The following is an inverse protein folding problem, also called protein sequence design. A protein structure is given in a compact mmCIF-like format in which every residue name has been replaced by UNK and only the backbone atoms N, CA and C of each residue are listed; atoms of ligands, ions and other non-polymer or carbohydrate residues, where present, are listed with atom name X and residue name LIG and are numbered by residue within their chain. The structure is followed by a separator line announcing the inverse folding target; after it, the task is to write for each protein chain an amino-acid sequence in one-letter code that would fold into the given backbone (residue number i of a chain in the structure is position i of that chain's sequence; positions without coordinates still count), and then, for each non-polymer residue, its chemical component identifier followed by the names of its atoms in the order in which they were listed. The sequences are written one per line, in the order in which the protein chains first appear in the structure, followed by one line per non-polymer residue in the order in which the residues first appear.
data_IF_143282365263
#
_entry.id   IF_143282365263
#
_cell.length_a   1.000
_cell.length_b   1.000
_cell.length_c   1.000
_cell.angle_alpha   90.00
_cell.angle_beta   90.00
_cell.angle_gamma   90.00
#
_symmetry.space_group_name_H-M   'P 1'
#
loop_
_entity.id
_entity.type
_entity.pdbx_description
1 polymer ?
#
# COMPACT_ATOMS: atom_id res chain seq x y z
N UNK A 1 57.67 -12.31 -3.73
CA UNK A 1 56.90 -12.32 -4.77
C UNK A 1 56.42 -12.59 -5.83
N UNK A 2 55.89 -13.06 -6.62
CA UNK A 2 56.14 -13.42 -7.98
C UNK A 2 55.41 -12.21 -8.85
N UNK A 3 56.02 -11.73 -9.25
CA UNK A 3 55.34 -10.51 -10.16
C UNK A 3 54.66 -11.14 -11.37
N UNK A 4 53.16 -10.89 -11.27
CA UNK A 4 52.18 -11.26 -12.24
C UNK A 4 52.36 -10.24 -13.79
N UNK A 5 53.29 -11.11 -14.48
CA UNK A 5 53.31 -10.24 -15.76
C UNK A 5 52.31 -10.04 -16.51
N UNK A 6 51.56 -9.15 -16.65
CA UNK A 6 50.08 -9.51 -17.42
C UNK A 6 50.62 -8.77 -19.00
N UNK A 7 50.27 -10.31 -19.40
CA UNK A 7 50.55 -10.16 -21.51
C UNK A 7 49.55 -9.72 -21.77
N UNK A 8 50.07 -9.17 -23.08
CA UNK A 8 49.06 -8.83 -24.01
C UNK A 8 47.92 -10.20 -24.43
N UNK A 9 47.77 -10.63 -24.58
CA UNK A 9 47.01 -11.87 -24.36
C UNK A 9 46.11 -11.67 -23.49
N UNK A 10 47.04 -12.08 -22.46
CA UNK A 10 46.17 -12.06 -20.89
C UNK A 10 44.61 -10.49 -21.13
N UNK A 11 44.92 -9.34 -21.25
CA UNK A 11 44.56 -7.92 -21.42
C UNK A 11 43.53 -8.49 -22.69
N UNK A 12 43.57 -9.02 -23.57
CA UNK A 12 42.60 -9.10 -24.83
C UNK A 12 41.41 -10.35 -24.24
N UNK A 13 42.17 -10.90 -23.86
CA UNK A 13 41.02 -12.25 -23.09
C UNK A 13 40.04 -11.19 -22.19
N UNK A 14 41.36 -11.09 -21.44
CA UNK A 14 39.97 -10.42 -19.93
C UNK A 14 39.11 -9.12 -20.52
N UNK A 15 39.58 -8.23 -21.61
CA UNK A 15 38.56 -7.27 -22.10
C UNK A 15 37.54 -8.26 -23.02
N UNK A 16 37.29 -9.31 -23.55
CA UNK A 16 36.51 -9.91 -24.44
C UNK A 16 35.13 -10.57 -23.73
N UNK A 17 35.69 -11.09 -22.70
CA UNK A 17 34.94 -12.05 -21.46
C UNK A 17 34.37 -10.75 -20.94
N UNK A 18 34.85 -9.73 -20.35
CA UNK A 18 34.22 -8.38 -19.54
C UNK A 18 33.38 -8.21 -20.47
N UNK A 19 33.99 -7.85 -21.79
CA UNK A 19 32.72 -7.03 -22.62
C UNK A 19 31.59 -7.71 -23.33
N UNK A 20 31.80 -9.26 -23.40
CA UNK A 20 30.40 -9.94 -23.11
C UNK A 20 29.66 -9.68 -22.34
N UNK A 21 30.04 -10.20 -20.51
CA UNK A 21 29.20 -10.39 -19.71
C UNK A 21 28.91 -8.70 -19.19
N UNK A 22 29.34 -7.57 -19.80
CA UNK A 22 28.78 -6.74 -19.25
C UNK A 22 27.71 -5.78 -20.53
N UNK A 23 27.86 -6.48 -21.87
CA UNK A 23 27.25 -5.96 -22.77
C UNK A 23 25.73 -5.81 -23.07
N UNK A 24 25.26 -7.00 -22.13
CA UNK A 24 23.59 -6.88 -21.72
C UNK A 24 22.99 -5.90 -21.05
N UNK A 25 23.89 -5.44 -19.90
CA UNK A 25 23.75 -4.14 -19.43
C UNK A 25 24.18 -2.93 -19.75
N UNK A 26 24.86 -3.06 -20.92
CA UNK A 26 24.92 -1.13 -21.56
C UNK A 26 24.25 -1.25 -22.37
N UNK A 27 23.54 -2.22 -22.78
CA UNK A 27 22.39 -2.18 -24.25
C UNK A 27 21.16 -1.54 -23.04
N UNK A 28 20.67 -2.28 -21.85
CA UNK A 28 19.98 -2.15 -21.30
C UNK A 28 20.00 -0.48 -20.78
N UNK A 29 21.27 -0.41 -19.77
CA UNK A 29 21.41 1.06 -19.67
C UNK A 29 21.30 2.43 -21.02
N UNK A 30 21.31 1.81 -22.13
CA UNK A 30 21.83 2.93 -23.30
C UNK A 30 19.98 2.33 -23.55
N UNK A 31 19.08 2.01 -23.43
CA UNK A 31 17.82 1.82 -23.71
C UNK A 31 17.49 3.09 -22.91
N UNK A 32 17.51 2.20 -21.10
CA UNK A 32 16.43 2.96 -20.36
C UNK A 32 17.01 4.88 -20.48
N UNK A 33 18.15 5.02 -20.97
CA UNK A 33 18.66 6.10 -20.54
C UNK A 33 18.47 6.95 -22.05
N UNK A 34 18.24 6.69 -22.97
CA UNK A 34 17.69 7.01 -24.31
C UNK A 34 15.93 7.60 -23.86
N UNK A 35 15.16 6.60 -23.62
CA UNK A 35 13.93 6.90 -23.13
C UNK A 35 13.63 7.83 -21.74
N UNK A 36 14.72 7.73 -20.63
CA UNK A 36 14.57 9.09 -19.50
C UNK A 36 15.20 10.65 -20.07
N UNK A 37 15.89 10.67 -21.50
CA UNK A 37 16.15 11.88 -21.86
C UNK A 37 14.76 12.23 -22.83
N UNK A 38 13.76 11.16 -23.06
CA UNK A 38 12.96 11.90 -23.81
C UNK A 38 11.32 11.70 -23.11
N UNK A 39 11.51 11.83 -21.84
CA UNK A 39 10.64 11.85 -20.63
C UNK A 39 9.50 12.74 -20.86
N UNK A 40 9.53 14.03 -21.00
CA UNK A 40 8.80 15.11 -21.49
C UNK A 40 7.98 14.87 -22.74
N UNK A 41 9.01 14.53 -24.11
CA UNK A 41 8.55 14.37 -25.59
C UNK A 41 7.57 13.00 -25.30
N UNK A 42 7.84 11.88 -24.75
CA UNK A 42 6.89 11.10 -24.74
C UNK A 42 5.86 10.83 -23.58
N UNK A 43 6.21 12.03 -22.37
CA UNK A 43 5.03 11.99 -21.37
C UNK A 43 5.26 10.49 -20.57
N UNK A 44 6.05 10.17 -20.16
CA UNK A 44 6.66 9.18 -18.97
C UNK A 44 6.22 9.74 -17.73
N UNK A 45 6.36 10.81 -17.54
CA UNK A 45 6.06 11.74 -15.99
C UNK A 45 4.59 11.49 -15.80
N UNK A 46 3.58 11.61 -17.06
CA UNK A 46 1.91 11.62 -17.00
C UNK A 46 1.33 10.54 -17.20
N UNK A 47 2.11 9.49 -17.72
CA UNK A 47 2.00 8.07 -17.92
C UNK A 47 2.03 7.33 -16.76
N UNK A 48 1.30 6.07 -16.27
CA UNK A 48 1.13 5.42 -15.38
C UNK A 48 0.85 3.74 -15.45
N UNK A 49 1.51 3.38 -14.56
CA UNK A 49 0.99 1.97 -15.00
C UNK A 49 0.84 1.02 -13.30
N UNK A 50 -0.20 0.44 -13.13
CA UNK A 50 -1.07 -0.27 -12.26
C UNK A 50 -0.71 -1.73 -12.37
N UNK A 51 0.37 -1.99 -13.43
CA UNK A 51 0.71 -3.44 -13.15
C UNK A 51 0.76 -4.09 -12.10
N UNK A 52 0.02 -5.36 -11.60
CA UNK A 52 0.28 -6.27 -10.67
C UNK A 52 1.87 -6.58 -10.62
N UNK A 53 2.94 -6.79 -11.47
CA UNK A 53 3.94 -6.99 -11.12
C UNK A 53 4.82 -5.47 -11.34
N UNK A 54 4.43 -4.90 -11.55
CA UNK A 54 5.31 -3.55 -11.39
C UNK A 54 5.15 -2.75 -9.81
N UNK A 55 3.58 -3.17 -9.64
CA UNK A 55 2.96 -2.64 -7.98
C UNK A 55 3.23 -3.38 -6.97
N UNK A 56 3.92 -5.31 -7.18
CA UNK A 56 4.36 -5.86 -6.51
C UNK A 56 6.05 -5.48 -6.09
N UNK A 57 6.72 -4.92 -7.30
CA UNK A 57 8.09 -4.48 -7.55
C UNK A 57 8.31 -3.18 -6.22
N UNK A 58 7.38 -2.28 -6.33
CA UNK A 58 7.46 -1.60 -5.44
C UNK A 58 6.41 -1.43 -3.94
N UNK A 59 6.03 -2.61 -3.56
CA UNK A 59 4.96 -2.84 -2.22
C UNK A 59 3.90 -2.44 -2.06
N UNK A 60 3.56 -2.19 -3.40
CA UNK A 60 2.16 -1.28 -3.17
C UNK A 60 1.02 -2.65 -3.22
N UNK A 61 0.38 -2.70 -2.16
CA UNK A 61 -0.40 -3.71 -2.43
C UNK A 61 -1.72 -3.45 -1.71
N UNK A 62 -2.86 -3.90 -2.43
CA UNK A 62 -4.16 -3.53 -1.90
C UNK A 62 -4.34 -4.15 0.03
N UNK A 63 -5.05 -3.41 0.90
CA UNK A 63 -5.07 -4.45 1.74
C UNK A 63 -6.12 -5.11 1.48
N UNK A 64 -5.90 -6.34 2.39
CA UNK A 64 -7.29 -7.24 1.76
C UNK A 64 -8.49 -6.57 3.18
N UNK A 65 -9.81 -6.63 2.30
CA UNK A 65 -11.28 -6.44 2.59
C UNK A 65 -11.20 -7.06 4.08
N UNK A 66 -11.39 -6.38 5.59
CA UNK A 66 -11.60 -7.29 5.88
C UNK A 66 -13.51 -7.04 6.70
N UNK A 67 -13.98 -6.11 7.29
CA UNK A 67 -15.14 -6.09 7.82
C UNK A 67 -16.07 -5.04 6.89
N UNK A 68 -17.03 -5.56 6.53
CA UNK A 68 -18.35 -4.89 6.23
C UNK A 68 -19.72 -5.09 6.57
N UNK A 69 -20.49 -3.67 6.29
CA UNK A 69 -21.42 -3.35 7.24
C UNK A 69 -22.74 -2.89 6.12
N UNK A 70 -23.65 -2.66 5.94
CA UNK A 70 -24.77 -2.30 5.24
C UNK A 70 -25.41 -1.96 5.88
N UNK A 71 -26.12 -0.25 5.51
CA UNK A 71 -26.79 0.76 6.76
C UNK A 71 -27.35 1.46 5.65
N UNK A 72 -28.97 0.85 5.30
CA UNK A 72 -29.61 1.39 4.09
C UNK A 72 -28.88 1.66 2.75
N UNK A 73 -28.54 2.46 2.15
CA UNK A 73 -27.90 2.12 1.49
C UNK A 73 -26.45 2.82 1.38
N UNK A 74 -25.79 3.04 2.45
CA UNK A 74 -24.31 3.15 2.37
C UNK A 74 -23.80 1.78 3.06
N UNK A 75 -22.45 1.93 2.72
CA UNK A 75 -21.51 0.58 3.02
C UNK A 75 -20.02 1.39 4.11
N UNK A 76 -19.94 0.76 5.16
CA UNK A 76 -19.24 0.88 6.15
C UNK A 76 -18.19 -0.44 6.22
N UNK A 77 -16.70 -0.10 5.73
CA UNK A 77 -16.08 -1.00 5.43
C UNK A 77 -14.46 -0.41 5.95
N UNK A 78 -13.51 -2.01 6.53
CA UNK A 78 -12.21 -1.68 6.61
C UNK A 78 -11.44 -2.17 5.56
N UNK A 79 -10.23 -1.60 5.19
CA UNK A 79 -9.49 -2.45 4.63
C UNK A 79 -7.78 -2.13 4.85
N UNK A 80 -7.20 -3.29 5.38
CA UNK A 80 -5.72 -3.10 6.73
C UNK A 80 -6.50 -1.93 7.48
N UNK A 81 -5.86 -1.13 8.30
CA UNK A 81 -6.49 -0.45 8.80
C UNK A 81 -6.96 1.32 8.70
N UNK A 82 -7.44 1.39 7.66
CA UNK A 82 -8.36 2.53 6.95
C UNK A 82 -10.05 1.79 6.66
N UNK A 83 -10.93 2.69 7.90
CA UNK A 83 -12.31 2.78 7.85
C UNK A 83 -12.72 3.65 6.63
N UNK A 84 -13.76 3.38 5.87
CA UNK A 84 -14.22 3.83 4.42
C UNK A 84 -15.72 4.15 5.22
N UNK A 85 -16.76 4.97 4.65
CA UNK A 85 -17.74 5.25 4.18
C UNK A 85 -17.97 5.39 2.86
N UNK A 86 -19.12 4.31 2.66
CA UNK A 86 -18.90 3.97 0.88
C UNK A 86 -17.53 4.37 0.55
N UNK A 87 -17.19 5.09 -0.60
CA UNK A 87 -15.32 4.73 -0.50
C UNK A 87 -14.95 6.03 -0.27
N UNK A 88 -15.09 6.64 1.01
CA UNK A 88 -14.29 7.84 1.54
C UNK A 88 -13.99 7.39 2.61
N UNK A 89 -12.58 7.57 2.48
CA UNK A 89 -11.64 7.23 3.95
C UNK A 89 -11.72 8.00 4.98
N UNK A 90 -12.32 7.56 6.01
CA UNK A 90 -12.93 8.11 7.64
C UNK A 90 -12.08 8.61 8.25
N UNK A 91 -11.66 6.88 9.00
CA UNK A 91 -10.81 7.05 10.36
C UNK A 91 -9.79 6.14 9.50
N UNK A 92 -8.28 5.96 10.48
CA UNK A 92 -7.92 5.01 11.01
C UNK A 92 -8.03 4.32 12.17
N UNK A 93 -8.24 2.78 12.14
CA UNK A 93 -7.97 1.66 13.43
C UNK A 93 -7.97 0.55 12.93
N UNK A 94 -6.52 -0.07 13.44
CA UNK A 94 -6.13 -1.68 13.46
C UNK A 94 -7.45 -2.43 14.47
N UNK A 95 -8.33 -2.39 15.29
CA UNK A 95 -9.22 -3.16 15.47
C UNK A 95 -10.43 -3.43 14.74
N UNK A 96 -10.87 -4.72 14.80
CA UNK A 96 -11.75 -4.72 13.93
C UNK A 96 -12.97 -3.90 13.91
N UNK A 97 -13.87 -4.09 12.55
CA UNK A 97 -15.39 -3.37 13.39
C UNK A 97 -16.33 -4.41 13.60
N UNK A 98 -16.56 -4.18 14.86
CA UNK A 98 -17.84 -5.23 15.45
C UNK A 98 -19.44 -4.92 14.79
N UNK A 99 -19.43 -3.42 14.76
CA UNK A 99 -21.23 -3.60 14.09
C UNK A 99 -20.98 -1.72 13.95
N UNK A 100 -21.58 -1.55 12.62
CA UNK A 100 -22.08 -0.35 12.39
C UNK A 100 -23.45 0.17 12.72
N UNK A 101 -23.80 1.57 13.12
CA UNK A 101 -25.89 1.38 13.12
C UNK A 101 -26.09 3.06 12.67
N UNK A 102 -27.20 3.34 12.29
CA UNK A 102 -27.30 4.45 12.42
C UNK A 102 -28.23 4.75 13.84
N UNK A 103 -27.63 6.13 14.55
CA UNK A 103 -28.87 6.27 15.82
C UNK A 103 -28.93 8.36 15.46
N UNK A 104 -30.37 7.97 14.87
CA UNK A 104 -31.00 9.27 14.67
C UNK A 104 -29.83 9.33 13.08
N UNK A 105 -29.35 10.71 12.61
CA UNK A 105 -28.48 11.19 12.01
C UNK A 105 -26.91 10.76 12.11
N UNK A 106 -26.58 10.07 13.08
CA UNK A 106 -25.63 10.08 13.70
C UNK A 106 -25.14 8.69 13.03
N UNK A 107 -23.92 8.06 12.60
CA UNK A 107 -23.57 6.86 12.14
C UNK A 107 -22.27 6.69 13.20
N UNK A 108 -22.70 5.41 14.18
CA UNK A 108 -22.42 4.69 15.32
C UNK A 108 -21.33 3.50 15.16
N UNK A 109 -20.23 3.91 15.18
CA UNK A 109 -19.18 2.74 14.43
C UNK A 109 -18.48 1.75 15.67
N UNK A 110 -18.93 0.74 15.98
CA UNK A 110 -18.45 -0.29 17.14
C UNK A 110 -16.93 -0.53 16.62
N UNK A 111 -15.94 -0.73 18.16
CA UNK A 111 -14.82 -1.29 17.88
C UNK A 111 -14.90 -2.36 19.43
N UNK A 112 -14.14 -3.35 19.43
CA UNK A 112 -13.97 -3.88 20.54
C UNK A 112 -13.98 -3.20 22.05
N UNK A 113 -13.35 -2.27 22.15
CA UNK A 113 -13.25 -1.24 23.08
C UNK A 113 -13.42 0.39 22.52
N UNK A 114 -14.05 1.04 22.09
CA UNK A 114 -14.65 2.08 21.87
C UNK A 114 -15.59 1.92 20.88
N UNK A 115 -16.51 2.96 20.61
CA UNK A 115 -17.41 3.55 20.17
C UNK A 115 -17.16 4.92 19.24
N UNK A 116 -17.72 4.87 18.10
CA UNK A 116 -16.80 6.22 17.24
C UNK A 116 -18.07 6.74 16.63
N UNK A 117 -18.61 8.00 17.02
CA UNK A 117 -19.20 8.56 16.51
C UNK A 117 -19.32 9.62 15.29
N UNK A 118 -19.85 9.55 13.99
CA UNK A 118 -19.46 10.43 13.05
C UNK A 118 -20.91 10.90 12.18
N UNK A 119 -20.75 12.53 12.01
CA UNK A 119 -22.01 12.78 10.99
C UNK A 119 -22.31 11.62 9.60
N UNK A 120 -23.33 11.97 9.17
CA UNK A 120 -23.51 11.18 7.85
C UNK A 120 -22.04 11.76 6.73
N UNK A 121 -21.71 12.80 7.07
CA UNK A 121 -20.35 12.83 6.03
C UNK A 121 -19.33 12.25 6.43
N UNK A 122 -19.22 11.51 7.57
CA UNK A 122 -18.22 10.61 8.39
C UNK A 122 -17.14 11.92 9.26
N UNK A 123 -17.33 12.82 9.20
CA UNK A 123 -16.62 13.42 10.13
C UNK A 123 -16.91 13.38 11.88
N UNK A 124 -15.66 13.31 12.26
CA UNK A 124 -15.51 13.28 13.97
C UNK A 124 -16.65 13.28 14.85
N UNK A 125 -17.25 13.24 15.21
CA UNK A 125 -18.44 13.83 16.45
C UNK A 125 -17.84 13.89 17.91
N UNK A 126 -17.58 12.62 18.22
CA UNK A 126 -17.47 12.01 19.28
C UNK A 126 -16.56 10.40 19.55
N UNK A 127 -15.84 9.73 20.50
CA UNK A 127 -14.94 8.54 20.30
C UNK A 127 -15.55 8.65 22.32
N UNK A 128 -16.44 7.34 22.34
CA UNK A 128 -16.20 6.77 23.61
C UNK A 128 -15.67 5.84 24.07
N UNK A 129 -15.14 5.92 25.04
CA UNK A 129 -14.28 4.40 25.62
C UNK A 129 -15.02 4.48 27.04
N UNK A 130 -14.01 3.21 27.59
CA UNK A 130 -14.64 2.83 29.25
C UNK A 130 -13.95 4.32 30.28
N UNK A 131 -13.60 4.89 29.84
CA UNK A 131 -13.42 6.27 30.60
C UNK A 131 -15.08 6.95 31.21
N UNK A 132 -15.90 6.89 29.47
CA UNK A 132 -17.11 7.46 29.95
C UNK A 132 -18.27 6.68 30.28
N UNK A 133 -17.67 5.18 30.76
CA UNK A 133 -18.44 4.12 32.03
C UNK A 133 -18.69 3.17 30.49
N UNK A 134 -18.49 3.15 29.34
CA UNK A 134 -19.16 2.44 28.23
C UNK A 134 -18.26 0.73 28.36
N UNK A 135 -18.94 -0.20 28.88
CA UNK A 135 -18.44 -1.48 28.91
C UNK A 135 -17.38 -1.62 27.42
N UNK A 136 -16.24 -3.20 28.05
CA UNK A 136 -15.43 -2.99 27.27
C UNK A 136 -15.63 -4.69 26.62
N UNK A 137 -14.92 -5.05 25.64
CA UNK A 137 -14.67 -6.54 25.17
C UNK A 137 -16.31 -6.44 24.38
N UNK A 138 -16.67 -5.66 23.48
CA UNK A 138 -18.11 -5.43 22.38
C UNK A 138 -17.84 -6.59 21.74
N UNK A 139 -19.15 -7.15 21.32
CA UNK A 139 -18.92 -8.33 20.51
C UNK A 139 -20.23 -8.03 19.74
N UNK A 140 -21.25 -7.28 20.02
CA UNK A 140 -22.01 -6.41 19.22
C UNK A 140 -22.56 -5.69 19.09
N UNK A 141 -23.33 -4.87 18.36
CA UNK A 141 -23.68 -3.48 18.21
C UNK A 141 -25.24 -3.55 17.73
N UNK A 142 -26.20 -2.86 17.95
CA UNK A 142 -27.40 -2.72 17.52
C UNK A 142 -27.91 -1.53 18.09
N UNK A 143 -28.99 -1.19 17.09
CA UNK A 143 -30.01 -0.21 17.42
C UNK A 143 -31.49 -0.32 17.40
N UNK A 144 -32.46 0.01 17.78
CA UNK A 144 -34.01 0.70 17.87
C UNK A 144 -34.50 1.41 18.63
N UNK A 145 -34.55 2.31 17.24
CA UNK A 145 -35.10 3.81 17.70
C UNK A 145 -33.80 4.76 18.07
N UNK A 146 -34.13 5.70 19.37
CA UNK A 146 -33.28 6.11 19.82
C UNK A 146 -32.36 5.95 20.71
N UNK A 147 -32.19 4.17 21.08
CA UNK A 147 -31.28 3.39 21.56
C UNK A 147 -30.24 2.40 21.25
N UNK A 148 -29.25 2.76 21.74
CA UNK A 148 -28.28 1.63 21.50
C UNK A 148 -27.91 0.73 22.70
N UNK A 149 -27.53 -0.71 21.73
CA UNK A 149 -27.33 -1.85 22.31
C UNK A 149 -26.11 -2.77 22.14
N UNK A 150 -25.02 -2.91 23.27
CA UNK A 150 -23.59 -3.34 23.18
C UNK A 150 -24.47 -4.62 24.04
N UNK A 151 -23.33 -6.09 23.06
CA UNK A 151 -23.67 -6.87 23.83
C UNK A 151 -22.23 -7.31 24.03
N UNK A 152 -21.66 -7.97 25.70
CA UNK A 152 -20.85 -7.96 26.09
C UNK A 152 -20.66 -9.25 26.95
N UNK A 153 -20.04 -10.38 26.40
CA UNK A 153 -20.03 -11.40 26.72
C UNK A 153 -21.91 -12.15 26.94
N UNK A 154 -22.48 -12.57 28.15
CA UNK A 154 -23.72 -12.71 28.25
C UNK A 154 -24.87 -11.36 28.45
N UNK A 155 -24.22 -10.64 28.93
CA UNK A 155 -24.93 -9.58 29.23
C UNK A 155 -25.31 -8.19 27.95
N UNK A 156 -26.77 -7.92 27.97
CA UNK A 156 -26.73 -6.79 27.15
C UNK A 156 -26.97 -5.53 27.89
N UNK A 157 -26.26 -4.39 26.93
CA UNK A 157 -26.11 -3.14 27.66
C UNK A 157 -27.04 -2.25 26.87
N UNK A 158 -27.82 -1.21 27.67
CA UNK A 158 -28.63 -0.06 26.59
C UNK A 158 -28.11 0.92 27.16
N UNK A 159 -28.26 2.11 26.16
CA UNK A 159 -27.86 3.19 26.12
C UNK A 159 -29.04 4.44 25.21
N UNK A 160 -29.79 5.05 26.30
CA UNK A 160 -30.78 5.80 25.56
C UNK A 160 -30.49 7.52 25.30
N UNK A 161 -29.15 8.03 26.10
CA UNK A 161 -29.25 8.93 25.78
C UNK A 161 -27.47 9.43 24.68
N UNK A 162 -27.50 8.29 23.60
CA UNK A 162 -26.68 8.51 22.89
C UNK A 162 -25.34 8.07 23.27
N UNK A 163 -25.23 6.92 23.51
CA UNK A 163 -24.10 6.57 24.54
C UNK A 163 -23.37 6.89 25.38
N UNK A 164 -23.89 7.78 26.13
CA UNK A 164 -23.03 8.87 27.33
C UNK A 164 -23.64 7.88 28.50
N UNK A 165 -24.28 7.32 28.87
CA UNK A 165 -24.90 6.42 30.00
C UNK A 165 -25.27 4.60 29.77
N UNK A 166 -24.45 3.96 30.30
CA UNK A 166 -24.94 2.39 29.64
C UNK A 166 -25.68 1.67 31.39
N UNK A 167 -26.94 1.02 30.87
CA UNK A 167 -27.41 0.11 31.63
C UNK A 167 -27.63 -1.19 31.64
N UNK A 168 -27.18 -2.32 31.99
CA UNK A 168 -27.44 -3.97 32.65
C UNK A 168 -29.14 -3.87 31.66
N UNK A 169 -29.47 -4.69 30.96
CA UNK A 169 -30.92 -5.15 30.59
C UNK A 169 -31.08 -6.45 30.39
N UNK A 170 -31.86 -6.64 30.56
CA UNK A 170 -32.56 -8.80 30.44
C UNK A 170 -33.52 -8.38 29.49
N UNK A 171 -34.01 -7.56 28.50
CA UNK A 171 -34.63 -7.55 27.64
C UNK A 171 -33.55 -8.33 26.72
N UNK A 172 -34.43 -9.37 25.57
CA UNK A 172 -34.08 -10.20 24.56
C UNK A 172 -33.94 -9.11 23.55
N UNK A 173 -32.87 -8.56 23.34
CA UNK A 173 -32.59 -7.57 21.86
C UNK A 173 -31.81 -8.43 20.81
N UNK A 174 -32.97 -8.69 19.50
CA UNK A 174 -32.02 -9.35 18.01
C UNK A 174 -32.38 -8.66 16.83
N UNK A 175 -32.47 -7.21 17.04
CA UNK A 175 -31.48 -6.38 16.00
C UNK A 175 -30.36 -6.14 15.68
N UNK A 176 -29.43 -7.10 15.54
CA UNK A 176 -27.39 -6.43 15.82
C UNK A 176 -27.31 -6.37 14.28
N UNK A 177 -26.60 -5.39 14.42
CA UNK A 177 -25.55 -4.96 13.41
C UNK A 177 -24.94 -5.91 13.04
N UNK A 178 -24.80 -6.66 11.25
CA UNK A 178 -24.32 -7.98 11.03
C UNK A 178 -23.37 -7.48 9.89
N UNK A 179 -22.93 -8.57 9.72
CA UNK A 179 -21.57 -7.93 8.39
C UNK A 179 -22.54 -8.29 7.17
N UNK A 180 -22.26 -7.34 6.24
CA UNK A 180 -23.24 -7.92 4.62
C UNK A 180 -21.81 -7.28 3.47
N UNK A 181 -21.82 -8.29 2.83
CA UNK A 181 -21.01 -8.24 1.56
C UNK A 181 -21.61 -6.82 0.92
N UNK A 182 -20.12 -6.62 0.39
CA UNK A 182 -20.13 -4.60 -0.40
C UNK A 182 -19.99 -5.22 -2.06
N UNK A 183 -20.89 -4.49 -2.70
CA UNK A 183 -20.55 -4.64 -4.13
C UNK A 183 -19.62 -4.36 -4.73
N UNK A 184 -18.81 -5.16 -5.58
CA UNK A 184 -17.48 -5.37 -6.64
C UNK A 184 -17.50 -3.60 -6.93
N UNK A 185 -17.79 -2.96 -7.54
CA UNK A 185 -17.78 -1.64 -7.51
C UNK A 185 -17.52 -1.12 -6.89
N UNK A 186 -18.30 -0.68 -5.81
CA UNK A 186 -17.85 0.27 -4.86
C UNK A 186 -16.43 -0.54 -3.50
N UNK A 187 -15.86 -1.53 -4.12
CA UNK A 187 -15.15 -2.27 -3.55
C UNK A 187 -13.79 -2.14 -4.84
N UNK A 188 -13.69 -1.68 -6.02
CA UNK A 188 -13.18 -1.09 -6.70
C UNK A 188 -12.37 0.43 -6.45
N UNK A 189 -13.65 0.76 -6.33
CA UNK A 189 -13.31 2.23 -6.10
C UNK A 189 -12.26 2.43 -4.42
N UNK A 190 -12.59 1.60 -3.73
CA UNK A 190 -11.38 1.70 -2.70
C UNK A 190 -10.33 1.02 -2.95
N UNK A 191 -10.26 0.09 -3.75
CA UNK A 191 -9.06 -0.45 -4.16
C UNK A 191 -8.18 0.80 -5.19
N UNK A 192 -9.06 1.69 -6.16
CA UNK A 192 -8.65 2.87 -7.17
C UNK A 192 -7.28 3.54 -5.51
N UNK A 193 -8.27 3.88 -4.49
CA UNK A 193 -7.72 4.39 -3.43
C UNK A 193 -6.31 4.48 -3.35
N UNK A 194 -6.31 2.77 -2.28
CA UNK A 194 -5.05 2.25 -2.14
C UNK A 194 -4.08 2.55 -3.38
N UNK A 195 -4.25 2.07 -4.88
CA UNK A 195 -3.18 1.91 -5.92
C UNK A 195 -2.92 3.69 -6.25
N UNK A 196 -3.76 4.71 -5.93
CA UNK A 196 -3.32 5.93 -6.38
C UNK A 196 -3.40 5.64 -8.13
N UNK A 197 -2.64 6.54 -8.43
CA UNK A 197 -2.18 5.84 -9.98
C UNK A 197 -1.48 5.51 -10.19
N UNK A 198 -0.78 4.68 -9.60
CA UNK A 198 -0.06 3.48 -9.91
C UNK A 198 1.36 4.44 -9.76
N UNK A 199 2.50 3.98 -10.51
CA UNK A 199 3.81 4.17 -10.50
C UNK A 199 4.22 4.51 -12.03
N UNK A 200 4.41 5.84 -12.09
CA UNK A 200 4.99 6.90 -13.35
C UNK A 200 6.01 6.21 -14.18
N UNK A 201 5.55 5.69 -15.06
CA UNK A 201 6.72 5.03 -16.73
C UNK A 201 8.02 5.80 -16.17
N UNK A 202 8.34 6.83 -16.03
CA UNK A 202 9.46 8.23 -16.00
C UNK A 202 10.17 7.03 -14.70
N UNK A 203 9.74 7.09 -13.66
CA UNK A 203 9.98 6.60 -12.72
C UNK A 203 10.00 5.12 -12.15
N UNK A 204 9.53 4.12 -12.97
CA UNK A 204 9.89 2.74 -13.42
C UNK A 204 11.62 2.25 -13.79
N UNK A 205 11.33 3.37 -15.71
CA UNK A 205 12.49 3.32 -16.41
C UNK A 205 13.81 4.08 -15.27
N UNK A 206 13.50 4.73 -14.30
CA UNK A 206 14.78 5.29 -13.37
C UNK A 206 14.99 4.05 -12.66
N UNK A 207 14.25 3.91 -11.77
CA UNK A 207 14.71 2.98 -11.35
C UNK A 207 15.22 1.43 -11.45
N UNK A 208 14.47 1.37 -13.00
CA UNK A 208 15.79 -0.04 -13.97
C UNK A 208 17.16 0.92 -14.33
N UNK A 209 17.00 1.86 -14.13
CA UNK A 209 17.96 2.11 -14.71
C UNK A 209 19.24 2.24 -13.93
N UNK A 210 18.87 3.07 -12.64
CA UNK A 210 19.64 2.93 -11.70
C UNK A 210 20.09 1.48 -10.56
N UNK A 211 19.12 0.26 -10.66
CA UNK A 211 19.25 -0.24 -10.11
C UNK A 211 17.98 -0.47 -8.96
N UNK A 212 17.57 0.75 -8.51
CA UNK A 212 16.86 0.76 -6.90
C UNK A 212 15.55 -0.28 -7.03
N UNK A 213 14.88 -0.41 -8.36
CA UNK A 213 14.00 -1.67 -8.27
C UNK A 213 14.47 -2.71 -7.63
N UNK A 214 15.72 -3.00 -7.47
CA UNK A 214 16.21 -4.38 -6.75
C UNK A 214 16.43 -3.78 -5.23
N UNK A 215 15.77 -3.15 -4.80
CA UNK A 215 16.61 -2.34 -3.76
C UNK A 215 17.89 -1.48 -3.36
N UNK A 216 18.32 -2.25 -2.25
CA UNK A 216 19.88 -2.06 -1.83
C UNK A 216 21.18 -2.93 -2.36
N UNK A 217 20.61 -4.15 -3.20
CA UNK A 217 21.45 -4.73 -4.05
C UNK A 217 21.60 -4.62 -5.90
N UNK A 218 20.24 -3.65 -5.86
CA UNK A 218 20.80 -3.22 -7.12
C UNK A 218 21.84 -1.91 -7.81
N UNK A 219 21.92 -1.32 -6.63
CA UNK A 219 22.89 -0.06 -6.44
C UNK A 219 24.17 -0.30 -6.73
N UNK A 220 24.61 -1.24 -5.72
CA UNK A 220 25.99 -2.27 -6.03
C UNK A 220 26.03 -3.07 -6.82
N UNK A 221 25.35 -3.49 -7.59
CA UNK A 221 25.57 -4.45 -8.41
C UNK A 221 25.94 -3.37 -9.29
N UNK A 222 25.40 -2.78 -9.89
CA UNK A 222 25.16 -1.79 -10.88
C UNK A 222 26.52 -0.67 -11.31
N UNK A 223 26.78 -0.37 -9.65
CA UNK A 223 28.24 0.30 -9.55
C UNK A 223 29.65 -0.78 -10.20
N UNK A 224 29.38 -1.95 -9.93
CA UNK A 224 30.10 -3.24 -10.09
C UNK A 224 30.33 -3.15 -11.30
N UNK A 225 29.31 -3.00 -12.41
CA UNK A 225 28.91 -2.58 -14.03
C UNK A 225 29.56 -1.75 -14.35
N UNK A 226 29.43 -0.19 -13.72
CA UNK A 226 30.08 0.77 -13.99
C UNK A 226 31.42 0.47 -13.91
N UNK A 227 32.35 -0.10 -13.11
CA UNK A 227 34.00 -0.07 -12.84
C UNK A 227 34.38 -0.96 -13.57
N UNK A 228 33.42 -2.41 -14.48
CA UNK A 228 33.82 -2.93 -15.28
C UNK A 228 33.62 -2.14 -17.10
N UNK A 229 32.63 -1.32 -17.14
CA UNK A 229 32.75 -0.51 -18.38
C UNK A 229 33.87 0.39 -18.30
N UNK A 230 34.43 1.23 -17.41
CA UNK A 230 35.24 2.17 -17.06
C UNK A 230 36.70 0.90 -17.56
N UNK A 231 36.68 -0.23 -17.13
CA UNK A 231 38.45 -1.23 -17.04
C UNK A 231 38.13 -1.27 -18.60
N UNK A 232 36.93 -1.31 -19.40
CA UNK A 232 36.44 -2.03 -21.13
C UNK A 232 37.08 -0.38 -22.10
N UNK A 233 37.02 0.31 -21.12
CA UNK A 233 36.99 1.51 -22.09
C UNK A 233 38.50 1.62 -22.14
N UNK A 234 38.74 2.07 -20.61
CA UNK A 234 40.60 1.74 -21.08
C UNK A 234 41.11 0.63 -21.63
N UNK A 235 41.11 -0.45 -21.17
CA UNK A 235 41.68 -1.87 -21.78
C UNK A 235 41.36 -1.38 -23.36
N UNK A 236 40.55 -1.17 -24.07
CA UNK A 236 39.90 -0.94 -25.29
C UNK A 236 40.72 0.23 -26.22
N UNK A 237 41.07 1.25 -25.02
CA UNK A 237 41.63 2.37 -25.65
C UNK A 237 43.12 2.03 -25.65
N UNK A 238 43.85 0.93 -25.05
CA UNK A 238 45.07 0.76 -24.76
C UNK A 238 45.53 -0.07 -25.64
N UNK A 239 44.12 -1.12 -25.89
CA UNK A 239 44.94 -1.97 -26.97
C UNK A 239 44.44 -1.25 -28.79
N UNK A 240 43.96 -0.30 -28.73
CA UNK A 240 43.95 0.49 -30.28
C UNK A 240 45.10 1.16 -30.19
N UNK A 241 45.89 1.94 -29.07
CA UNK A 241 47.06 2.37 -29.09
C UNK A 241 48.18 1.43 -29.56
N UNK A 242 48.02 0.48 -28.69
CA UNK A 242 49.19 -0.60 -29.20
C UNK A 242 49.50 -1.29 -30.59
N UNK A 243 48.29 -1.35 -31.34
CA UNK A 243 47.84 -2.19 -32.14
C UNK A 243 48.24 -1.26 -33.53
N UNK A 244 47.99 0.16 -33.56
CA UNK A 244 49.05 1.18 -34.37
C UNK A 244 50.67 1.68 -34.46
N UNK A 245 51.19 1.04 -32.91
CA UNK A 245 52.88 0.54 -33.23
C UNK A 245 53.30 -0.62 -33.76
#
# INVERSE_FOLDING_TARGET
MKKIRITKKSINQIHKFTGIAVCIFLIHLSITGIFLNHTEDLGLDEKYTASPLVLALYNIAIPSKKESFVLDNRFISRFGNQVFIDNQPVIKNENPIIGAVFLNQMLVIAFPNKLILLTQKGELIEKITSASGMPVNIERLGSSGNRLYLKVSNQVWESIDQAQSWTATDLGFNSWSTEAGMPDEATKQIEVYFLGKGVSLEQFLLDLHNGNIFKGFGKWFLDIVGIFLLLLSISGFWIWIRRRR
#
